data_IF_900761048909
#
_entry.id   IF_900761048909
#
_cell.length_a   1.000
_cell.length_b   1.000
_cell.length_c   1.000
_cell.angle_alpha   90.00
_cell.angle_beta   90.00
_cell.angle_gamma   90.00
#
_symmetry.space_group_name_H-M   'P 1'
#
loop_
_entity.id
_entity.type
_entity.pdbx_description
1 polymer ?
#
# COMPACT_ATOMS: atom_id res chain seq x y z
N UNK A 1 60.35 -7.19 -46.31
CA UNK A 1 60.73 -8.03 -44.80
C UNK A 1 60.29 -6.73 -43.71
N UNK A 2 59.32 -7.10 -42.83
CA UNK A 2 59.10 -6.94 -41.15
C UNK A 2 58.56 -5.52 -40.95
N UNK A 3 57.02 -5.55 -40.87
CA UNK A 3 56.29 -5.86 -39.72
C UNK A 3 56.64 -4.49 -38.83
N UNK A 4 55.11 -3.82 -38.59
CA UNK A 4 54.50 -3.47 -37.91
C UNK A 4 53.12 -2.70 -37.68
N UNK A 5 52.83 -4.09 -36.69
CA UNK A 5 51.39 -4.06 -36.34
C UNK A 5 50.86 -2.69 -35.66
N UNK A 6 50.07 -2.10 -35.53
CA UNK A 6 49.51 -0.91 -34.97
C UNK A 6 47.96 -0.91 -34.77
N UNK A 7 47.79 -2.65 -33.50
CA UNK A 7 46.99 -2.99 -32.86
C UNK A 7 45.95 -1.44 -31.67
N UNK A 8 44.96 -1.25 -32.46
CA UNK A 8 44.12 -0.15 -31.60
C UNK A 8 43.70 -1.21 -30.40
N UNK A 9 44.39 -1.34 -29.59
CA UNK A 9 43.64 -1.64 -28.59
C UNK A 9 42.36 -0.93 -27.91
N UNK A 10 41.35 -0.92 -28.22
CA UNK A 10 40.13 -0.17 -27.99
C UNK A 10 40.15 -0.87 -26.32
N UNK A 11 39.97 -0.03 -25.53
CA UNK A 11 39.68 -0.67 -24.24
C UNK A 11 38.63 -1.59 -23.96
N UNK A 12 38.45 -2.63 -23.94
CA UNK A 12 37.17 -3.49 -22.85
C UNK A 12 36.70 -3.14 -21.87
N UNK A 13 37.21 -1.57 -21.38
CA UNK A 13 37.03 -1.38 -19.64
C UNK A 13 35.73 -0.63 -19.99
N UNK A 14 35.14 -0.28 -20.77
CA UNK A 14 33.70 0.36 -20.60
C UNK A 14 32.49 -0.24 -21.09
N UNK A 15 32.33 -1.49 -20.59
CA UNK A 15 31.34 -2.45 -20.69
C UNK A 15 30.91 -2.84 -20.03
N UNK A 16 31.41 -2.84 -18.32
CA UNK A 16 31.51 -3.67 -16.91
C UNK A 16 30.33 -2.60 -16.30
N UNK A 17 30.06 -1.42 -16.69
CA UNK A 17 29.96 -0.22 -15.51
C UNK A 17 28.32 -0.32 -15.81
N UNK A 18 27.34 -0.58 -16.67
CA UNK A 18 25.92 -0.61 -16.63
C UNK A 18 25.35 -1.92 -16.03
N UNK A 19 25.90 -2.50 -15.41
CA UNK A 19 25.00 -4.10 -14.88
C UNK A 19 25.44 -3.31 -13.12
N UNK A 20 25.55 -2.70 -12.65
CA UNK A 20 25.89 -2.32 -11.29
C UNK A 20 24.32 -1.03 -10.75
N UNK A 21 23.57 -0.87 -11.77
CA UNK A 21 22.33 -0.09 -11.24
C UNK A 21 21.14 -0.97 -11.43
N UNK A 22 21.27 -2.32 -11.21
CA UNK A 22 19.73 -2.90 -10.58
C UNK A 22 19.63 -2.69 -8.86
N UNK A 23 19.33 -2.28 -8.70
CA UNK A 23 18.80 -1.72 -6.92
C UNK A 23 18.02 -2.79 -6.49
N UNK A 24 18.13 -3.31 -5.95
CA UNK A 24 17.64 -4.68 -4.99
C UNK A 24 16.05 -4.38 -4.52
N UNK A 25 14.97 -5.07 -5.55
CA UNK A 25 13.51 -4.29 -5.44
C UNK A 25 13.11 -4.94 -4.03
N UNK A 26 12.35 -4.38 -3.75
CA UNK A 26 12.07 -4.56 -1.96
C UNK A 26 10.60 -5.57 -2.05
N UNK A 27 10.79 -6.32 -1.28
CA UNK A 27 9.70 -7.47 -1.08
C UNK A 27 8.33 -6.81 -0.65
N UNK A 28 7.22 -7.40 -1.66
CA UNK A 28 5.95 -7.15 -1.46
C UNK A 28 5.10 -8.05 -0.66
N UNK A 29 3.80 -8.14 -0.47
CA UNK A 29 2.79 -9.07 0.01
C UNK A 29 1.52 -9.54 -0.95
N UNK A 30 1.53 -11.02 -1.34
CA UNK A 30 0.46 -11.59 -2.11
C UNK A 30 -0.58 -11.45 -0.94
N UNK A 31 -1.77 -10.25 -1.03
CA UNK A 31 -2.98 -9.81 -0.05
C UNK A 31 -3.59 -9.54 -1.55
N UNK A 32 -5.14 -10.39 -1.21
CA UNK A 32 -6.21 -10.30 -2.18
C UNK A 32 -7.43 -9.99 -0.62
N UNK A 33 -8.20 -9.20 -1.03
CA UNK A 33 -9.50 -8.42 0.21
C UNK A 33 -10.45 -9.69 -0.36
N UNK A 34 -10.83 -9.92 -1.66
CA UNK A 34 -12.17 -10.67 -2.35
C UNK A 34 -11.38 -12.27 -1.58
N UNK A 35 -10.27 -12.47 -2.08
CA UNK A 35 -10.28 -13.92 -1.49
C UNK A 35 -10.83 -13.98 0.36
N UNK A 36 -10.33 -13.21 0.84
CA UNK A 36 -10.08 -13.20 2.55
C UNK A 36 -12.14 -12.87 2.57
N UNK A 37 -12.83 -11.91 1.57
CA UNK A 37 -14.26 -11.86 1.86
C UNK A 37 -14.88 -13.18 1.78
N UNK A 38 -14.57 -13.41 0.29
CA UNK A 38 -15.27 -14.96 0.23
C UNK A 38 -15.04 -15.73 1.15
N UNK A 39 -14.06 -15.92 1.77
CA UNK A 39 -14.36 -16.75 2.99
C UNK A 39 -14.57 -15.92 4.53
N UNK A 40 -15.52 -15.38 4.07
CA UNK A 40 -16.49 -15.13 5.65
C UNK A 40 -15.43 -14.30 5.95
N UNK A 41 -14.75 -13.15 5.56
CA UNK A 41 -14.20 -12.21 6.69
C UNK A 41 -14.53 -11.34 6.49
N UNK A 42 -16.06 -11.13 6.58
CA UNK A 42 -16.44 -9.58 6.60
C UNK A 42 -16.42 -8.58 7.38
N UNK A 43 -16.13 -8.57 8.34
CA UNK A 43 -15.65 -7.34 9.85
C UNK A 43 -14.48 -6.81 9.37
N UNK A 44 -13.98 -5.96 8.64
CA UNK A 44 -12.88 -5.09 8.49
C UNK A 44 -11.74 -5.17 9.86
N UNK A 45 -13.01 -4.74 10.40
CA UNK A 45 -11.69 -4.65 11.86
C UNK A 45 -11.13 -6.11 12.43
N UNK A 46 -11.73 -7.04 11.83
CA UNK A 46 -10.86 -8.08 12.19
C UNK A 46 -9.63 -8.56 11.63
N UNK A 47 -8.89 -7.33 10.69
CA UNK A 47 -7.59 -7.76 10.49
C UNK A 47 -7.10 -6.36 10.49
N UNK A 48 -8.04 -4.60 10.48
CA UNK A 48 -7.37 -3.27 10.27
C UNK A 48 -7.48 -2.91 12.16
N UNK A 49 -7.81 -3.46 13.29
CA UNK A 49 -7.25 -3.58 14.60
C UNK A 49 -7.62 -2.00 15.09
N UNK A 50 -8.55 -1.61 14.59
CA UNK A 50 -8.27 0.21 14.84
C UNK A 50 -9.18 0.08 16.53
N UNK A 51 -8.62 0.57 17.73
CA UNK A 51 -9.27 0.90 18.98
C UNK A 51 -10.27 1.87 19.11
N UNK A 52 -10.03 2.56 20.31
CA UNK A 52 -10.85 3.65 20.90
C UNK A 52 -10.36 4.77 19.92
N UNK A 53 -9.22 5.11 19.26
CA UNK A 53 -8.73 5.91 18.50
C UNK A 53 -9.45 6.20 16.78
N UNK A 54 -10.14 4.69 17.01
CA UNK A 54 -10.76 4.66 15.52
C UNK A 54 -10.43 4.73 14.06
N UNK A 55 -8.66 4.65 14.46
CA UNK A 55 -7.63 4.60 12.85
C UNK A 55 -7.03 3.16 12.85
N UNK A 56 -7.95 3.17 11.63
CA UNK A 56 -7.27 1.41 10.91
C UNK A 56 -6.05 1.28 10.75
N UNK A 57 -5.15 0.32 11.41
CA UNK A 57 -4.30 -0.05 11.15
C UNK A 57 -3.78 -0.56 10.13
N UNK A 58 -2.91 -0.91 9.34
CA UNK A 58 -2.11 -1.63 8.69
C UNK A 58 -1.77 -3.22 9.42
N UNK A 59 -2.31 -4.11 9.15
CA UNK A 59 -2.28 -5.60 9.43
C UNK A 59 -0.70 -6.01 9.47
N UNK A 60 0.25 -6.15 11.02
CA UNK A 60 1.13 -6.50 10.91
C UNK A 60 1.24 -8.21 10.74
N UNK A 61 1.99 -8.84 10.29
CA UNK A 61 2.56 -10.40 9.88
C UNK A 61 2.06 -10.85 11.00
N UNK A 62 1.70 -11.10 12.38
CA UNK A 62 1.24 -11.77 13.42
C UNK A 62 -0.90 -11.94 13.45
N UNK A 63 -0.60 -10.75 12.65
CA UNK A 63 -2.55 -10.78 12.27
C UNK A 63 -2.59 -11.88 11.73
N UNK A 64 -2.03 -11.91 9.85
CA UNK A 64 -1.75 -12.95 8.90
C UNK A 64 -1.77 -14.34 9.61
N UNK A 65 -1.10 -14.95 10.74
CA UNK A 65 -0.32 -15.91 11.11
C UNK A 65 -1.02 -16.52 12.18
N UNK A 66 -2.20 -15.58 12.84
CA UNK A 66 -3.82 -16.18 13.49
C UNK A 66 -4.07 -16.83 12.91
N UNK A 67 -4.58 -16.60 11.58
CA UNK A 67 -5.22 -17.57 10.84
C UNK A 67 -4.25 -18.54 9.92
N UNK A 68 -3.21 -18.11 9.60
CA UNK A 68 -2.21 -18.74 8.45
C UNK A 68 -0.65 -19.38 9.19
N UNK A 69 -1.01 -21.07 9.21
CA UNK A 69 0.14 -21.51 9.51
C UNK A 69 0.52 -21.18 10.71
N UNK A 70 0.14 -22.20 11.71
CA UNK A 70 0.34 -22.54 13.63
C UNK A 70 2.01 -22.77 13.71
N UNK A 71 2.35 -22.92 12.45
CA UNK A 71 3.96 -23.69 13.11
C UNK A 71 4.50 -23.09 11.72
N UNK A 72 4.41 -21.63 11.67
CA UNK A 72 5.30 -20.89 10.87
C UNK A 72 6.71 -20.64 11.27
N UNK A 73 7.53 -21.70 9.73
CA UNK A 73 8.92 -21.13 10.05
C UNK A 73 9.98 -20.27 9.11
N UNK A 74 10.46 -19.03 10.58
CA UNK A 74 10.99 -18.39 9.28
C UNK A 74 12.42 -18.74 9.30
N UNK A 75 12.72 -19.35 9.73
CA UNK A 75 14.10 -20.11 9.24
C UNK A 75 13.92 -21.05 7.41
N UNK A 76 12.94 -21.27 7.05
CA UNK A 76 12.76 -21.77 5.75
C UNK A 76 12.42 -20.72 4.46
N UNK A 77 12.95 -20.35 4.00
CA UNK A 77 12.64 -19.03 2.81
C UNK A 77 11.75 -19.49 1.91
N UNK A 78 11.38 -21.46 1.76
CA UNK A 78 9.96 -21.13 1.16
C UNK A 78 8.81 -21.01 1.38
N UNK A 79 8.76 -21.24 3.01
CA UNK A 79 7.46 -20.66 3.95
C UNK A 79 7.02 -18.82 3.53
N UNK A 80 8.11 -17.98 3.34
CA UNK A 80 7.78 -16.65 3.09
C UNK A 80 7.63 -16.61 1.90
N UNK A 81 8.18 -17.53 0.87
CA UNK A 81 7.13 -17.28 -0.69
C UNK A 81 5.68 -17.31 -0.31
N UNK A 82 5.11 -17.91 0.34
CA UNK A 82 3.78 -18.03 0.22
C UNK A 82 2.61 -16.95 0.18
N UNK A 83 3.28 -15.70 1.27
CA UNK A 83 2.87 -14.64 1.53
C UNK A 83 3.80 -13.68 0.77
N UNK A 84 5.04 -13.60 0.72
CA UNK A 84 6.12 -12.07 0.34
C UNK A 84 6.30 -12.75 -1.72
N UNK A 85 6.35 -11.62 -1.94
CA UNK A 85 7.62 -11.58 -3.52
C UNK A 85 8.48 -12.48 -3.33
N UNK A 86 9.27 -11.96 -2.30
CA UNK A 86 10.71 -12.29 -2.02
C UNK A 86 11.24 -12.79 -0.43
N UNK A 87 11.82 -13.48 0.12
CA UNK A 87 12.09 -14.24 1.06
C UNK A 87 13.04 -13.11 1.83
N UNK A 88 13.08 -13.41 3.21
CA UNK A 88 14.05 -12.90 3.71
C UNK A 88 14.32 -11.21 3.99
N UNK A 89 13.20 -10.39 3.03
CA UNK A 89 13.13 -9.06 3.40
C UNK A 89 12.06 -8.27 4.11
N UNK A 90 12.28 -7.15 4.85
CA UNK A 90 11.46 -6.89 5.15
C UNK A 90 10.04 -5.93 4.39
N UNK A 91 9.24 -5.96 4.59
CA UNK A 91 7.88 -5.30 3.67
C UNK A 91 8.47 -3.78 4.14
N UNK A 92 8.67 -3.01 3.00
CA UNK A 92 8.63 -1.60 3.39
C UNK A 92 7.22 -0.86 2.48
N UNK A 93 6.37 -0.66 3.68
CA UNK A 93 5.01 -0.32 3.18
C UNK A 93 5.35 1.59 2.75
N UNK A 94 6.18 1.27 1.23
CA UNK A 94 5.85 2.60 1.20
C UNK A 94 4.17 3.14 0.99
N UNK A 95 4.17 4.44 2.54
CA UNK A 95 2.99 5.35 2.32
C UNK A 95 3.49 6.28 1.87
N UNK A 96 3.42 6.56 0.57
CA UNK A 96 3.92 8.14 0.29
C UNK A 96 2.23 8.74 0.27
N UNK A 97 1.78 8.73 1.21
CA UNK A 97 0.77 10.30 1.12
C UNK A 97 0.94 11.01 -0.21
N UNK A 98 0.09 11.09 -1.42
CA UNK A 98 0.58 11.98 -2.18
C UNK A 98 0.13 13.51 -2.25
N UNK A 99 0.95 14.42 -2.61
CA UNK A 99 0.99 15.49 -2.41
C UNK A 99 -0.65 16.05 -2.13
N UNK A 100 -1.62 16.14 -3.24
CA UNK A 100 -2.36 16.19 -2.81
C UNK A 100 -3.70 16.30 -1.67
N UNK A 101 -3.01 15.41 -0.48
CA UNK A 101 -3.60 14.51 0.92
C UNK A 101 -3.24 15.23 1.84
N UNK A 102 -1.54 15.91 1.29
CA UNK A 102 -1.10 16.66 2.85
C UNK A 102 -1.68 17.41 3.23
N UNK A 103 -2.15 18.31 2.35
CA UNK A 103 -3.41 19.66 3.62
C UNK A 103 -4.39 19.29 4.01
N UNK A 104 -5.00 17.80 3.77
CA UNK A 104 -6.36 17.75 4.32
C UNK A 104 -6.69 17.22 5.65
N UNK A 105 -7.67 18.09 6.18
CA UNK A 105 -8.03 17.92 7.69
C UNK A 105 -8.96 16.65 7.46
N UNK A 106 -8.71 15.67 7.55
CA UNK A 106 -9.08 14.34 7.75
C UNK A 106 -8.77 13.12 8.79
N UNK A 107 -9.80 12.82 9.32
CA UNK A 107 -9.48 11.92 10.36
C UNK A 107 -10.77 10.15 10.52
N UNK A 108 -10.40 9.19 10.15
CA UNK A 108 -11.47 7.85 10.36
C UNK A 108 -12.12 7.96 11.41
N UNK A 109 -11.92 8.54 12.75
CA UNK A 109 -12.75 8.81 13.86
C UNK A 109 -13.96 9.21 13.99
N UNK A 110 -13.82 10.56 13.41
CA UNK A 110 -15.06 11.33 13.42
C UNK A 110 -15.89 10.91 12.51
N UNK A 111 -15.56 10.12 11.34
CA UNK A 111 -16.33 9.63 10.11
C UNK A 111 -17.07 7.91 10.56
N UNK A 112 -16.38 7.48 11.01
CA UNK A 112 -16.63 6.07 11.77
C UNK A 112 -18.00 6.35 12.84
N UNK A 113 -17.56 7.24 13.79
CA UNK A 113 -18.69 8.14 14.93
C UNK A 113 -19.68 8.15 14.57
N UNK A 114 -20.28 8.86 13.15
CA UNK A 114 -21.02 9.25 11.99
C UNK A 114 -21.58 8.24 11.46
N UNK A 115 -21.21 6.99 11.52
CA UNK A 115 -21.73 5.79 10.64
C UNK A 115 -21.45 5.46 9.36
N UNK A 116 -20.47 6.20 8.97
CA UNK A 116 -19.73 6.03 7.61
C UNK A 116 -19.09 4.80 7.77
N UNK A 117 -19.63 4.04 6.76
CA UNK A 117 -18.80 2.27 6.38
C UNK A 117 -17.41 2.36 5.69
N UNK A 118 -16.30 1.96 5.82
CA UNK A 118 -15.37 1.60 5.40
C UNK A 118 -15.44 2.13 3.62
N UNK A 119 -16.50 1.11 2.93
CA UNK A 119 -16.83 0.96 1.65
C UNK A 119 -17.60 2.16 1.17
N UNK A 120 -18.24 2.88 1.69
CA UNK A 120 -18.36 4.27 1.16
C UNK A 120 -17.56 5.23 0.75
N UNK A 121 -16.60 5.53 1.03
CA UNK A 121 -15.06 5.68 0.48
C UNK A 121 -13.75 4.92 0.16
N UNK A 122 -13.82 3.64 0.47
CA UNK A 122 -12.95 2.49 -0.03
C UNK A 122 -13.67 0.96 -0.92
N UNK A 123 -14.53 2.47 -1.90
CA UNK A 123 -14.84 1.80 -3.04
C UNK A 123 -14.63 0.34 -3.72
N UNK A 124 -15.30 -0.74 -3.71
CA UNK A 124 -14.81 -1.86 -4.46
C UNK A 124 -13.83 -2.41 -3.91
N UNK A 125 -12.98 -2.18 -2.60
CA UNK A 125 -11.93 -2.84 -1.34
C UNK A 125 -12.43 -4.16 -1.19
N UNK A 126 -13.63 -4.46 -1.06
CA UNK A 126 -13.85 -5.57 -0.63
C UNK A 126 -13.98 -7.12 -1.99
N UNK A 127 -13.32 -6.15 -3.42
CA UNK A 127 -13.80 -7.04 -4.81
C UNK A 127 -11.86 -7.31 -5.21
N UNK A 128 -11.45 -6.39 -4.45
CA UNK A 128 -9.90 -6.33 -4.79
C UNK A 128 -9.00 -6.82 -4.29
N UNK A 129 -8.56 -7.83 -5.40
CA UNK A 129 -6.95 -8.67 -5.22
C UNK A 129 -5.77 -7.93 -4.81
N UNK A 130 -5.87 -6.59 -4.92
CA UNK A 130 -4.67 -5.90 -4.60
C UNK A 130 -4.53 -4.38 -4.00
N UNK A 131 -4.12 -4.01 -3.87
CA UNK A 131 -4.36 -2.61 -2.50
C UNK A 131 -3.34 -1.89 -3.53
N UNK A 132 -4.35 -0.26 -4.01
CA UNK A 132 -3.67 0.33 -5.07
C UNK A 132 -4.05 1.61 -4.50
N UNK A 133 -3.60 2.95 -5.40
CA UNK A 133 -4.16 4.31 -4.84
C UNK A 133 -5.44 4.61 -5.44
N UNK A 134 -5.62 3.79 -6.18
CA UNK A 134 -7.62 4.02 -6.83
C UNK A 134 -8.06 3.62 -5.61
N UNK A 135 -7.82 2.41 -4.76
CA UNK A 135 -8.89 2.19 -3.71
C UNK A 135 -8.85 3.37 -2.41
N UNK A 136 -8.51 4.64 -1.96
CA UNK A 136 -8.34 5.61 -1.81
C UNK A 136 -9.49 6.63 -2.47
N UNK A 137 -10.01 7.01 -1.53
CA UNK A 137 -11.05 8.25 -1.76
C UNK A 137 -10.74 9.55 -2.25
N UNK A 138 -11.38 10.20 -3.55
CA UNK A 138 -11.28 11.22 -4.11
C UNK A 138 -12.12 12.43 -3.32
N UNK A 139 -11.40 13.21 -3.64
CA UNK A 139 -12.27 14.54 -2.99
C UNK A 139 -13.73 15.20 -3.66
N UNK A 140 -13.40 15.02 -4.97
CA UNK A 140 -14.23 14.66 -6.11
C UNK A 140 -15.60 14.13 -6.71
N UNK A 141 -15.21 12.99 -6.21
CA UNK A 141 -16.23 11.50 -6.14
C UNK A 141 -16.55 10.96 -5.14
N UNK A 142 -15.87 11.42 -4.18
CA UNK A 142 -15.98 10.68 -2.50
C UNK A 142 -16.34 11.70 -1.29
N UNK A 143 -15.64 12.55 -1.60
CA UNK A 143 -15.71 13.65 0.11
C UNK A 143 -17.21 14.66 -0.22
N UNK A 144 -16.72 15.91 -1.64
CA UNK A 144 -17.68 16.54 -1.77
C UNK A 144 -19.10 16.25 -1.97
N UNK A 145 -19.56 14.88 -2.59
CA UNK A 145 -20.58 14.57 -2.80
C UNK A 145 -21.64 14.95 -1.19
N UNK A 146 -20.77 14.04 -0.05
CA UNK A 146 -21.50 13.49 1.00
C UNK A 146 -21.57 15.09 1.56
N UNK A 147 -20.69 15.61 1.41
CA UNK A 147 -20.44 17.02 2.31
C UNK A 147 -21.32 18.22 1.89
N UNK A 148 -21.83 17.84 0.64
CA UNK A 148 -22.72 18.89 -0.09
C UNK A 148 -23.85 18.71 0.64
N UNK A 149 -24.32 17.42 0.57
CA UNK A 149 -25.76 17.37 1.19
C UNK A 149 -25.83 17.59 2.61
N UNK A 150 -25.05 18.77 2.99
CA UNK A 150 -24.88 19.48 4.35
C UNK A 150 -24.65 20.84 3.87
N UNK A 151 -25.14 21.22 2.72
CA UNK A 151 -25.45 22.84 2.35
C UNK A 151 -23.68 22.79 1.52
N UNK A 152 -24.06 24.28 1.13
CA UNK A 152 -22.66 24.75 0.50
C UNK A 152 -21.62 25.27 1.41
N UNK A 153 -21.96 25.49 2.75
CA UNK A 153 -20.93 25.84 4.13
C UNK A 153 -20.04 24.37 4.08
N UNK A 154 -20.58 23.05 3.68
CA UNK A 154 -19.67 21.84 3.89
C UNK A 154 -18.83 21.62 2.83
N UNK A 155 -18.82 21.98 2.23
CA UNK A 155 -17.74 22.47 0.86
C UNK A 155 -17.03 23.08 0.98
N UNK A 156 -17.06 23.97 1.61
CA UNK A 156 -15.92 25.01 2.24
C UNK A 156 -14.93 24.55 2.46
N UNK A 157 -13.73 25.77 2.08
CA UNK A 157 -12.27 24.67 1.72
C UNK A 157 -11.55 24.72 3.20
N UNK A 158 -12.30 25.67 4.72
CA UNK A 158 -11.83 25.33 5.84
C UNK A 158 -12.30 23.81 6.43
N UNK A 159 -13.59 23.74 6.05
CA UNK A 159 -13.69 22.11 6.58
C UNK A 159 -12.75 20.76 6.19
N UNK A 160 -11.57 21.38 4.63
CA UNK A 160 -11.15 20.29 4.34
C UNK A 160 -9.72 20.39 4.29
N UNK A 161 -9.48 21.65 4.31
CA UNK A 161 -7.52 22.13 4.16
C UNK A 161 -6.99 22.74 5.36
N UNK A 162 -5.94 21.80 6.07
CA UNK A 162 -5.25 22.35 7.31
C UNK A 162 -4.75 23.86 6.79
N UNK A 163 -4.53 24.63 6.12
CA UNK A 163 -4.17 25.94 5.58
C UNK A 163 -4.54 26.52 4.71
N UNK A 164 -5.46 27.60 5.21
CA UNK A 164 -6.02 28.91 3.91
C UNK A 164 -5.88 29.77 3.94
#
# INVERSE_FOLDING_TARGET
>A
MKNKNFYYTIPFMMLTFLMLLGGCKESEIHYSHAKHMERGLKDCNTCHNYKEDLEPKWPKMAKCLSCHMKDFDTSNPKSCLLCHTRPGMKIKVKHPIPKKYRDLKFTHKVHLENKVECVQCHKGIEKSDAITLNLIPDMFGTCIPCHKERGEEGIACNVFHKHI
#
